data_IF_537175074610
#
_entry.id   IF_537175074610
#
_cell.length_a   1.000
_cell.length_b   1.000
_cell.length_c   1.000
_cell.angle_alpha   90.00
_cell.angle_beta   90.00
_cell.angle_gamma   90.00
#
_symmetry.space_group_name_H-M   'P 1'
#
loop_
_entity.id
_entity.type
_entity.pdbx_description
1 polymer ?
#
# COMPACT_ATOMS: atom_id res chain seq x y z
N UNK A 1 -18.39 2.20 -23.88
CA UNK A 1 -19.64 2.40 -22.82
C UNK A 1 -18.90 1.61 -21.59
N UNK A 2 -19.39 2.21 -21.07
CA UNK A 2 -19.15 1.94 -19.07
C UNK A 2 -19.66 1.02 -18.83
N UNK A 3 -19.07 0.03 -18.40
CA UNK A 3 -20.27 -1.04 -17.67
C UNK A 3 -19.75 -1.31 -16.08
N UNK A 4 -20.48 -1.92 -15.43
CA UNK A 4 -20.28 -2.52 -13.86
C UNK A 4 -20.05 -4.04 -13.96
N UNK A 5 -18.69 -4.29 -13.23
CA UNK A 5 -18.29 -5.70 -13.33
C UNK A 5 -17.51 -5.87 -12.23
N UNK A 6 -17.91 -7.13 -11.63
CA UNK A 6 -17.40 -7.64 -10.16
C UNK A 6 -15.75 -7.70 -10.04
N UNK A 7 -15.16 -7.15 -9.51
CA UNK A 7 -13.73 -7.89 -9.26
C UNK A 7 -12.98 -8.89 -9.71
N UNK A 8 -13.69 -9.92 -9.17
CA UNK A 8 -13.57 -11.25 -9.14
C UNK A 8 -13.52 -11.96 -11.03
N UNK A 9 -14.10 -11.27 -11.69
CA UNK A 9 -14.37 -11.54 -13.20
C UNK A 9 -12.89 -10.44 -13.56
N UNK A 10 -12.21 -9.85 -13.19
CA UNK A 10 -11.16 -8.80 -13.76
C UNK A 10 -9.83 -9.06 -13.31
N UNK A 11 -9.51 -9.58 -11.82
CA UNK A 11 -9.15 -9.86 -10.68
C UNK A 11 -9.04 -11.06 -10.03
N UNK A 12 -8.05 -11.60 -9.59
CA UNK A 12 -7.71 -12.68 -8.67
C UNK A 12 -7.39 -12.18 -7.34
N UNK A 13 -8.33 -12.28 -6.08
CA UNK A 13 -7.79 -11.94 -5.04
C UNK A 13 -7.63 -12.93 -3.79
N UNK A 14 -6.64 -12.67 -3.45
CA UNK A 14 -5.71 -13.79 -2.03
C UNK A 14 -5.53 -13.09 -0.50
N UNK A 15 -5.83 -13.82 0.15
CA UNK A 15 -5.16 -13.51 1.48
C UNK A 15 -3.62 -13.69 1.72
N UNK A 16 -3.08 -12.37 2.45
CA UNK A 16 -1.41 -12.69 2.40
C UNK A 16 -1.48 -13.91 3.49
N UNK A 17 0.05 -14.23 3.56
CA UNK A 17 0.49 -15.61 4.38
C UNK A 17 0.03 -15.22 6.24
N UNK A 18 -0.74 -16.35 6.86
CA UNK A 18 -0.99 -16.44 8.09
C UNK A 18 0.86 -16.22 8.58
N UNK A 19 0.49 -15.95 9.91
CA UNK A 19 1.59 -16.09 10.70
C UNK A 19 1.20 -16.21 12.06
N UNK A 20 1.69 -17.46 12.76
CA UNK A 20 1.08 -18.18 13.88
C UNK A 20 2.09 -17.70 14.83
N UNK A 21 2.68 -16.99 15.05
CA UNK A 21 3.44 -16.63 15.93
C UNK A 21 3.87 -15.05 15.65
N UNK A 22 4.38 -13.83 16.59
CA UNK A 22 4.61 -12.80 17.02
C UNK A 22 5.40 -12.74 15.83
N UNK A 23 5.50 -12.13 14.58
CA UNK A 23 6.57 -11.55 13.34
C UNK A 23 7.71 -10.71 14.42
N UNK A 24 8.72 -11.42 14.03
CA UNK A 24 10.32 -10.92 14.56
C UNK A 24 11.16 -10.52 13.21
N UNK A 25 11.77 -9.41 13.44
CA UNK A 25 12.19 -8.74 12.47
C UNK A 25 14.16 -9.98 11.99
N UNK A 26 14.22 -10.41 11.37
CA UNK A 26 15.01 -11.29 10.93
C UNK A 26 16.73 -10.57 10.56
N UNK A 27 16.40 -8.84 10.29
CA UNK A 27 17.27 -8.28 9.73
C UNK A 27 17.91 -9.38 8.71
N UNK A 28 19.17 -9.76 8.72
CA UNK A 28 20.37 -9.86 7.34
C UNK A 28 19.81 -11.48 6.86
N UNK A 29 19.40 -12.25 8.10
CA UNK A 29 18.89 -13.64 7.83
C UNK A 29 17.53 -13.63 7.60
N UNK A 30 16.70 -12.57 7.56
CA UNK A 30 15.57 -13.25 6.60
C UNK A 30 15.27 -13.81 5.05
N UNK A 31 14.78 -13.98 4.92
CA UNK A 31 14.34 -14.66 3.27
C UNK A 31 13.62 -13.67 2.75
N UNK A 32 12.69 -13.24 3.48
CA UNK A 32 11.79 -12.97 2.62
C UNK A 32 11.45 -10.88 3.34
N UNK A 33 10.95 -9.88 2.28
CA UNK A 33 10.68 -8.75 2.74
C UNK A 33 8.98 -8.89 3.55
N UNK A 34 8.10 -8.59 4.28
CA UNK A 34 7.47 -8.30 4.83
C UNK A 34 6.83 -7.12 4.82
N UNK A 35 5.76 -6.96 4.38
CA UNK A 35 4.43 -5.87 4.33
C UNK A 35 3.36 -5.81 5.02
N UNK A 36 3.34 -5.04 5.65
CA UNK A 36 2.17 -4.62 6.90
C UNK A 36 1.35 -3.74 6.78
N UNK A 37 0.16 -3.77 7.31
CA UNK A 37 -0.72 -2.96 7.17
C UNK A 37 -0.40 -1.53 7.26
N UNK A 38 0.50 -1.14 8.39
CA UNK A 38 1.98 -0.01 8.49
C UNK A 38 2.75 0.76 7.60
N UNK A 39 2.51 -0.27 6.93
CA UNK A 39 3.07 0.18 5.44
C UNK A 39 3.12 1.06 4.09
N UNK A 40 1.34 1.06 4.66
CA UNK A 40 0.70 1.38 3.62
C UNK A 40 -0.31 2.34 3.94
N UNK A 41 0.06 4.15 3.68
CA UNK A 41 -0.52 5.13 4.09
C UNK A 41 -1.99 4.86 3.96
N UNK A 42 -2.52 5.69 4.64
CA UNK A 42 -3.77 6.03 4.84
C UNK A 42 -4.43 6.80 2.83
N UNK A 43 -3.73 7.49 2.74
CA UNK A 43 -3.60 7.83 1.25
C UNK A 43 -2.94 6.30 -0.15
N UNK A 44 -2.89 5.66 0.41
CA UNK A 44 -2.84 4.41 -0.44
C UNK A 44 -1.49 4.59 -1.08
N UNK A 45 -0.27 5.29 -0.14
CA UNK A 45 1.50 5.63 -0.71
C UNK A 45 1.65 3.71 -0.33
N UNK A 46 2.95 3.44 -0.32
CA UNK A 46 3.22 1.82 -0.16
C UNK A 46 4.59 2.46 0.32
N UNK A 47 5.40 2.54 1.50
CA UNK A 47 6.14 2.46 1.54
C UNK A 47 6.75 1.00 1.81
N UNK A 48 8.32 1.34 1.11
CA UNK A 48 9.00 0.24 0.52
C UNK A 48 10.67 0.27 1.51
N UNK A 49 10.78 2.07 2.08
CA UNK A 49 12.23 1.99 2.83
C UNK A 49 12.65 1.61 3.92
N UNK A 50 11.70 0.70 4.72
CA UNK A 50 12.43 0.33 6.02
C UNK A 50 11.35 -1.07 6.46
N UNK A 51 10.91 -1.85 5.33
CA UNK A 51 10.32 -3.22 5.47
C UNK A 51 11.19 -4.24 6.33
N UNK A 52 10.28 -4.87 7.14
CA UNK A 52 10.58 -5.65 8.15
C UNK A 52 11.42 -6.89 7.48
N UNK A 53 12.12 -7.78 7.57
CA UNK A 53 12.92 -8.72 6.81
C UNK A 53 12.42 -9.91 7.89
N UNK A 54 11.78 -11.33 7.08
CA UNK A 54 11.53 -12.04 8.07
C UNK A 54 12.03 -13.50 7.78
N UNK A 55 11.60 -14.49 8.49
CA UNK A 55 12.03 -16.30 8.16
C UNK A 55 10.62 -16.71 8.50
N UNK A 56 9.78 -16.64 7.33
CA UNK A 56 8.39 -17.24 7.10
C UNK A 56 7.79 -18.46 7.52
N UNK A 57 7.24 -18.89 8.46
CA UNK A 57 6.71 -20.26 9.09
C UNK A 57 6.31 -21.26 7.77
N UNK A 58 6.60 -21.89 6.95
CA UNK A 58 5.96 -22.72 6.01
C UNK A 58 6.49 -22.54 4.30
N UNK A 59 5.55 -22.35 3.68
CA UNK A 59 5.82 -22.11 2.29
C UNK A 59 5.20 -20.75 1.23
N UNK A 60 6.43 -20.11 2.11
CA UNK A 60 6.66 -18.82 1.67
C UNK A 60 6.27 -18.34 -0.34
N UNK A 61 6.47 -19.50 -0.76
CA UNK A 61 6.30 -19.33 -2.60
C UNK A 61 5.15 -18.76 -2.75
N UNK A 62 3.84 -19.91 -2.38
CA UNK A 62 2.80 -19.33 -2.75
C UNK A 62 2.38 -18.03 -2.58
N UNK A 63 2.73 -17.07 -1.67
CA UNK A 63 2.40 -16.13 -1.02
C UNK A 63 3.59 -14.90 -1.48
N UNK A 64 4.02 -15.26 -2.41
CA UNK A 64 5.38 -14.29 -3.47
C UNK A 64 3.90 -12.85 -4.21
N UNK A 65 4.81 -11.53 -3.93
CA UNK A 65 4.26 -10.69 -4.45
C UNK A 65 4.58 -10.33 -5.77
N UNK A 66 4.64 -9.28 -6.75
CA UNK A 66 4.57 -9.42 -7.48
C UNK A 66 4.73 -8.03 -8.25
N UNK A 67 5.47 -7.47 -9.21
CA UNK A 67 5.17 -5.73 -9.64
C UNK A 67 3.54 -5.79 -9.87
N UNK A 68 3.00 -4.83 -9.72
CA UNK A 68 1.46 -4.24 -9.82
C UNK A 68 0.26 -5.17 -8.95
N UNK A 69 0.94 -6.12 -8.01
CA UNK A 69 0.04 -6.27 -7.10
C UNK A 69 -0.34 -5.42 -6.27
N UNK A 70 -1.85 -5.43 -6.28
CA UNK A 70 -2.30 -4.25 -5.07
C UNK A 70 -3.03 -5.03 -3.66
N UNK A 71 -1.99 -4.50 -2.70
CA UNK A 71 -2.44 -4.63 -1.22
C UNK A 71 -3.15 -4.09 -0.85
N UNK A 72 -4.53 -4.56 -0.67
CA UNK A 72 -5.75 -3.68 0.31
C UNK A 72 -5.56 -4.36 1.87
N UNK A 73 -5.85 -3.03 2.48
CA UNK A 73 -5.94 -2.93 3.69
C UNK A 73 -7.20 -3.72 4.36
N UNK A 74 -7.83 -4.66 5.19
CA UNK A 74 -8.72 -4.94 5.76
C UNK A 74 -9.14 -4.61 6.71
N UNK A 75 -8.68 -4.18 7.71
CA UNK A 75 -8.88 -3.73 8.38
C UNK A 75 -8.35 -2.19 9.32
N UNK A 76 -9.66 -1.28 9.68
CA UNK A 76 -9.02 -0.24 10.65
C UNK A 76 -10.06 0.92 10.07
N UNK A 77 -9.74 2.40 10.39
CA UNK A 77 -10.42 3.38 10.02
C UNK A 77 -10.92 3.64 8.43
N UNK A 78 -9.52 3.34 7.46
CA UNK A 78 -9.68 3.52 6.08
C UNK A 78 -9.01 2.51 5.54
N UNK A 79 -10.11 1.64 4.64
CA UNK A 79 -9.58 0.78 3.44
C UNK A 79 -8.55 1.18 2.00
N UNK A 80 -7.30 1.58 2.74
CA UNK A 80 -7.10 2.29 1.58
C UNK A 80 -5.82 0.98 0.99
N UNK A 81 -5.22 0.99 -0.53
CA UNK A 81 -4.21 0.38 -0.87
C UNK A 81 -3.38 0.92 -1.43
N UNK A 82 -2.15 0.12 -1.64
CA UNK A 82 -1.05 0.14 -1.77
C UNK A 82 -0.66 -0.81 -3.42
N UNK A 83 -0.32 -0.15 -4.05
CA UNK A 83 0.63 -0.54 -5.14
C UNK A 83 1.83 -1.50 -4.98
N UNK A 84 2.45 -2.48 -5.55
CA UNK A 84 3.98 -2.64 -5.80
C UNK A 84 5.00 -2.70 -6.75
N UNK A 85 5.50 -1.66 -6.51
CA UNK A 85 6.30 -0.79 -7.40
C UNK A 85 7.92 -1.72 -7.25
N UNK A 86 8.45 -2.29 -8.71
CA UNK A 86 9.94 -2.16 -9.01
C UNK A 86 10.03 -3.88 -8.21
N UNK A 87 11.41 -3.97 -7.61
CA UNK A 87 11.76 -5.53 -7.58
C UNK A 87 12.67 -4.77 -6.17
N UNK A 88 12.64 -5.81 -5.15
CA UNK A 88 13.21 -5.32 -4.17
C UNK A 88 14.30 -6.03 -3.95
N UNK A 89 14.99 -6.79 -4.41
CA UNK A 89 16.32 -7.73 -4.74
C UNK A 89 16.36 -8.86 -3.79
N UNK A 90 14.63 -8.81 -3.12
CA UNK A 90 14.50 -10.01 -2.49
C UNK A 90 12.68 -10.50 -2.52
N UNK A 91 12.49 -12.05 -2.57
CA UNK A 91 11.10 -11.71 -2.10
C UNK A 91 10.25 -11.15 -1.33
N UNK A 92 9.30 -10.58 -1.45
CA UNK A 92 8.07 -9.69 -0.88
C UNK A 92 6.91 -10.38 -0.45
N UNK A 93 6.36 -10.81 0.66
CA UNK A 93 5.25 -11.26 0.94
C UNK A 93 4.28 -10.02 2.15
N UNK A 94 3.60 -10.39 2.21
CA UNK A 94 2.15 -9.53 3.29
C UNK A 94 1.68 -10.00 4.32
N UNK A 95 0.83 -10.19 4.77
CA UNK A 95 0.15 -10.68 6.21
C UNK A 95 -0.87 -10.86 5.89
N UNK A 96 -1.97 -12.04 6.21
CA UNK A 96 -3.44 -12.11 5.96
C UNK A 96 -4.55 -11.10 6.75
N UNK A 97 -3.35 -9.95 7.37
CA UNK A 97 -4.53 -8.73 7.55
C UNK A 97 -4.85 -7.83 6.26
N UNK A 98 -3.85 -8.03 5.15
CA UNK A 98 -4.01 -7.74 3.73
C UNK A 98 -4.60 -8.78 2.70
N UNK A 99 -5.47 -8.30 1.90
CA UNK A 99 -5.68 -8.95 0.34
C UNK A 99 -4.50 -8.41 -0.43
N UNK A 100 -4.09 -9.61 -0.99
CA UNK A 100 -3.35 -9.07 -2.21
C UNK A 100 -4.57 -9.25 -3.45
N UNK A 101 -4.39 -8.34 -4.37
CA UNK A 101 -5.34 -8.43 -5.60
C UNK A 101 -4.18 -8.07 -6.80
N UNK A 102 -4.55 -9.49 -7.79
CA UNK A 102 -3.67 -9.74 -8.82
C UNK A 102 -4.63 -9.02 -9.98
N UNK A 103 -4.50 -8.21 -11.11
CA UNK A 103 -5.60 -7.72 -12.05
C UNK A 103 -4.76 -8.57 -12.82
N UNK A 104 -6.29 -8.99 -13.98
CA UNK A 104 -5.86 -9.35 -15.96
C UNK A 104 -6.06 -8.11 -16.53
N UNK A 105 -4.79 -7.69 -16.76
CA UNK A 105 -4.50 -6.44 -17.05
C UNK A 105 -4.98 -6.21 -18.79
N UNK A 106 -5.40 -7.52 -19.05
CA UNK A 106 -6.28 -6.95 -20.44
C UNK A 106 -7.80 -6.86 -20.16
N UNK A 107 -8.27 -6.83 -18.74
CA UNK A 107 -9.46 -6.21 -18.49
C UNK A 107 -9.14 -5.08 -18.01
N UNK A 108 -8.80 -5.07 -16.92
CA UNK A 108 -8.24 -3.79 -15.84
C UNK A 108 -7.27 -3.78 -15.12
N UNK A 109 -6.69 -2.45 -15.39
CA UNK A 109 -5.22 -1.57 -15.66
C UNK A 109 -5.03 -1.77 -14.34
N UNK A 110 -4.10 -2.15 -13.49
CA UNK A 110 -3.98 -2.00 -11.83
C UNK A 110 -3.68 -0.47 -11.22
N UNK A 111 -2.78 0.43 -11.78
CA UNK A 111 -2.82 1.50 -11.89
C UNK A 111 -4.21 2.55 -11.76
N UNK A 112 -5.19 1.76 -12.36
CA UNK A 112 -6.76 2.37 -12.63
C UNK A 112 -7.13 1.83 -11.41
N UNK A 113 -7.36 0.44 -10.66
CA UNK A 113 -7.52 0.10 -9.92
C UNK A 113 -7.13 0.67 -8.35
N UNK A 114 -6.10 0.74 -8.87
CA UNK A 114 -5.38 1.44 -7.17
C UNK A 114 -6.15 2.60 -7.48
N UNK A 115 -6.12 3.17 -8.04
CA UNK A 115 -6.65 4.47 -8.48
C UNK A 115 -8.02 4.58 -7.79
N UNK A 116 -9.20 3.57 -8.27
CA UNK A 116 -10.48 3.54 -7.62
C UNK A 116 -10.56 3.61 -6.81
N UNK A 117 -9.56 2.24 -6.07
CA UNK A 117 -9.91 2.42 -4.61
C UNK A 117 -9.61 3.11 -3.73
N UNK A 118 -8.54 3.86 -3.99
CA UNK A 118 -8.35 5.45 -3.02
C UNK A 118 -8.73 6.39 -3.16
N UNK A 119 -9.68 6.42 -4.74
CA UNK A 119 -10.68 7.75 -5.02
C UNK A 119 -12.18 7.83 -3.87
N UNK A 120 -12.25 9.09 -4.03
CA UNK A 120 -13.06 9.03 -2.78
C UNK A 120 -14.52 8.24 -3.06
N UNK A 121 -14.62 7.84 -4.75
CA UNK A 121 -16.54 7.14 -4.58
C UNK A 121 -15.86 5.48 -4.05
N UNK A 122 -14.61 5.50 -4.53
CA UNK A 122 -14.32 3.70 -4.32
C UNK A 122 -13.89 3.60 -2.67
N UNK A 123 -13.32 4.58 -1.81
CA UNK A 123 -12.97 4.71 -0.50
C UNK A 123 -14.92 4.52 -0.21
N UNK A 124 -15.48 5.04 -0.37
CA UNK A 124 -17.05 5.22 0.27
C UNK A 124 -17.48 3.88 -0.52
N UNK A 125 -17.72 3.49 -1.92
CA UNK A 125 -18.13 2.03 -1.77
C UNK A 125 -17.42 0.97 -0.84
N UNK A 126 -16.50 0.91 -0.68
CA UNK A 126 -15.68 0.11 -0.01
C UNK A 126 -15.90 -0.26 1.45
N UNK A 127 -16.07 1.20 2.06
CA UNK A 127 -16.71 1.40 3.65
C UNK A 127 -18.30 1.09 3.84
N UNK A 128 -18.70 1.51 2.88
CA UNK A 128 -20.34 1.06 2.70
C UNK A 128 -20.42 -0.46 3.05
N UNK A 129 -19.57 -1.32 2.43
CA UNK A 129 -19.83 -3.33 2.55
C UNK A 129 -18.73 -3.55 4.15
N UNK A 130 -18.12 -2.58 4.40
CA UNK A 130 -17.34 -2.76 5.68
C UNK A 130 -18.67 -3.45 7.11
N UNK A 131 -18.49 -3.75 7.59
CA UNK A 131 -18.50 -4.10 8.89
C UNK A 131 -18.12 -3.64 10.33
N UNK A 132 -18.32 -3.62 11.42
CA UNK A 132 -18.02 -3.07 12.63
C UNK A 132 -18.51 -1.56 12.74
N UNK A 133 -18.50 -1.28 14.23
CA UNK A 133 -18.49 -0.13 14.69
C UNK A 133 -17.88 1.16 14.96
N UNK A 134 -16.98 0.09 15.71
CA UNK A 134 -15.31 0.70 16.31
C UNK A 134 -14.23 0.35 15.71
N UNK A 135 -14.20 -0.80 14.96
CA UNK A 135 -13.22 -0.96 14.22
C UNK A 135 -13.95 -1.57 12.72
N UNK A 136 -14.06 -1.14 11.90
CA UNK A 136 -14.32 -2.02 10.53
C UNK A 136 -13.57 -2.98 9.94
N UNK A 137 -13.90 -3.80 9.24
CA UNK A 137 -13.27 -4.68 8.36
C UNK A 137 -14.05 -5.25 7.39
N UNK A 138 -13.21 -5.74 6.12
CA UNK A 138 -13.98 -6.15 5.24
C UNK A 138 -13.32 -7.44 5.25
N UNK A 139 -13.84 -8.24 4.45
CA UNK A 139 -13.46 -9.64 4.92
C UNK A 139 -13.52 -10.26 2.82
N UNK A 140 -12.27 -11.18 2.67
CA UNK A 140 -11.47 -11.44 1.10
C UNK A 140 -12.92 -11.22 0.00
N UNK A 141 -13.89 -12.27 0.47
CA UNK A 141 -15.09 -12.43 0.09
C UNK A 141 -16.19 -11.34 -0.49
N UNK A 142 -15.91 -10.58 0.22
CA UNK A 142 -16.45 -9.25 0.04
C UNK A 142 -16.08 -8.30 -1.06
N UNK A 143 -14.87 -8.31 -0.49
CA UNK A 143 -13.17 -7.33 -1.65
C UNK A 143 -13.70 -8.32 -3.02
N UNK A 144 -13.87 -9.01 -3.30
CA UNK A 144 -13.48 -9.95 -4.76
C UNK A 144 -15.37 -10.00 -5.42
N UNK A 145 -16.30 -9.71 -4.56
CA UNK A 145 -17.66 -9.24 -5.31
C UNK A 145 -17.88 -7.88 -5.04
N UNK A 146 -16.86 -6.78 -4.88
CA UNK A 146 -17.03 -5.74 -4.94
C UNK A 146 -17.12 -5.10 -6.86
N UNK A 147 -18.42 -4.43 -6.68
CA UNK A 147 -18.54 -4.12 -8.09
C UNK A 147 -17.76 -2.84 -8.44
N UNK A 148 -17.41 -2.33 -9.71
CA UNK A 148 -16.26 -1.71 -9.95
C UNK A 148 -16.65 -1.43 -11.34
N UNK A 149 -16.86 0.03 -11.54
CA UNK A 149 -17.03 0.69 -12.66
C UNK A 149 -15.76 0.44 -13.60
N UNK A 150 -16.09 -0.14 -15.06
CA UNK A 150 -14.77 -0.45 -15.95
C UNK A 150 -15.00 0.29 -17.01
N UNK A 151 -14.34 1.11 -17.63
CA UNK A 151 -14.03 2.04 -18.39
C UNK A 151 -13.48 1.38 -19.63
N UNK A 152 -13.27 2.26 -20.81
CA UNK A 152 -12.01 1.43 -21.94
C UNK A 152 -10.73 1.18 -20.98
N UNK A 153 -10.04 0.29 -21.75
CA UNK A 153 -8.71 0.32 -21.17
C UNK A 153 -8.10 1.72 -21.58
N UNK A 154 -8.32 2.27 -22.99
CA UNK A 154 -7.35 3.64 -23.01
C UNK A 154 -7.78 4.73 -21.52
N UNK A 155 -9.21 4.82 -21.27
CA UNK A 155 -9.68 5.77 -20.17
C UNK A 155 -8.42 5.48 -19.04
N UNK A 156 -8.74 3.70 -18.62
CA UNK A 156 -8.61 3.44 -17.23
C UNK A 156 -6.91 3.59 -17.23
N UNK A 157 -6.27 3.64 -18.61
CA UNK A 157 -4.97 4.23 -18.86
C UNK A 157 -4.50 5.44 -18.74
N UNK A 158 -5.33 6.28 -19.27
CA UNK A 158 -5.31 8.03 -18.57
C UNK A 158 -5.44 7.99 -17.56
N UNK A 159 -6.14 7.31 -16.55
CA UNK A 159 -6.18 7.73 -15.15
C UNK A 159 -5.57 7.10 -14.20
N UNK A 160 -4.83 5.97 -14.35
CA UNK A 160 -3.96 5.45 -13.95
C UNK A 160 -2.49 6.07 -14.05
N UNK A 161 -2.62 6.90 -15.16
CA UNK A 161 -1.24 7.55 -15.44
C UNK A 161 -1.11 8.91 -14.73
N UNK A 162 -2.23 9.62 -14.06
CA UNK A 162 -2.95 10.64 -13.76
C UNK A 162 -2.66 10.50 -12.25
N UNK A 163 -3.11 9.25 -12.00
CA UNK A 163 -2.93 9.20 -10.02
C UNK A 163 -1.27 8.05 -10.01
N UNK A 164 -0.54 7.95 -10.75
CA UNK A 164 1.16 7.70 -10.51
C UNK A 164 1.64 8.88 -10.45
N UNK A 165 1.64 9.93 -11.45
CA UNK A 165 2.00 11.30 -11.23
C UNK A 165 1.59 12.00 -10.12
N UNK A 166 0.50 11.35 -10.08
CA UNK A 166 0.00 12.30 -8.68
C UNK A 166 0.73 11.83 -7.29
N UNK A 167 0.80 10.78 -7.39
CA UNK A 167 1.29 9.51 -5.97
C UNK A 167 3.05 10.58 -6.15
N UNK A 168 3.64 10.32 -7.44
CA UNK A 168 5.18 11.05 -7.88
C UNK A 168 5.01 11.89 -6.87
N UNK A 169 4.53 12.99 -7.11
CA UNK A 169 4.42 14.53 -6.89
C UNK A 169 4.27 14.10 -5.55
N UNK A 170 3.20 13.89 -4.56
CA UNK A 170 3.15 13.76 -3.44
C UNK A 170 4.14 12.97 -2.66
N UNK A 171 4.95 12.08 -2.88
CA UNK A 171 6.52 11.62 -2.45
C UNK A 171 6.96 12.43 -2.59
N UNK A 172 7.25 13.01 -3.93
CA UNK A 172 8.32 14.02 -3.87
C UNK A 172 8.27 15.35 -2.90
N UNK A 173 7.30 15.66 -2.79
CA UNK A 173 7.11 16.88 -1.71
C UNK A 173 7.21 16.43 -0.38
N UNK A 174 6.65 15.09 0.03
CA UNK A 174 6.63 14.99 1.31
C UNK A 174 8.28 14.82 1.53
N UNK A 175 9.23 14.18 0.94
CA UNK A 175 10.40 14.41 0.64
C UNK A 175 11.02 15.32 1.32
N UNK A 176 10.75 16.71 0.37
CA UNK A 176 11.25 18.21 0.19
C UNK A 176 10.74 18.74 1.62
N UNK A 177 9.61 18.69 2.57
CA UNK A 177 9.37 18.49 3.29
C UNK A 177 9.77 18.27 4.77
N UNK A 178 10.48 16.75 4.75
CA UNK A 178 11.01 16.05 5.79
C UNK A 178 12.74 17.23 5.63
N UNK A 179 13.14 17.07 4.52
CA UNK A 179 14.64 17.35 4.07
C UNK A 179 14.46 19.25 5.16
N UNK A 180 13.61 19.57 4.67
CA UNK A 180 13.47 21.14 5.14
C UNK A 180 13.59 20.69 6.83
N UNK A 181 12.60 19.79 7.40
CA UNK A 181 12.15 19.95 9.13
C UNK A 181 13.80 19.89 9.19
N UNK A 182 14.56 18.42 8.69
CA UNK A 182 16.00 18.29 9.52
C UNK A 182 17.16 19.43 9.25
N UNK A 183 16.97 20.52 7.97
CA UNK A 183 17.97 21.59 7.93
C UNK A 183 17.36 22.57 9.05
N UNK A 184 15.96 22.90 9.21
CA UNK A 184 15.64 23.38 9.91
C UNK A 184 16.23 23.42 11.58
N UNK A 185 15.70 21.88 12.30
CA UNK A 185 16.07 21.60 13.48
C UNK A 185 17.50 21.89 13.45
N UNK A 186 18.14 21.44 12.20
CA UNK A 186 19.78 21.44 12.17
C UNK A 186 20.78 22.84 12.53
N UNK A 187 20.00 23.76 12.06
CA UNK A 187 20.10 25.43 12.12
C UNK A 187 19.47 25.95 13.67
N UNK A 188 18.85 25.50 14.10
CA UNK A 188 18.00 25.79 15.11
C UNK A 188 19.30 25.37 16.29
N UNK A 189 19.56 24.19 16.34
CA UNK A 189 20.54 23.66 17.00
C UNK A 189 22.18 24.19 17.42
N UNK A 190 22.38 24.57 15.81
CA UNK A 190 23.74 25.19 15.79
C UNK A 190 23.62 26.84 16.09
N UNK A 191 22.75 27.33 15.89
CA UNK A 191 22.48 28.84 16.71
C UNK A 191 22.35 28.84 18.42
N UNK A 192 21.93 27.69 18.85
CA UNK A 192 21.97 27.58 20.08
C UNK A 192 22.97 26.98 21.02
N UNK A 193 23.95 26.18 20.39
CA UNK A 193 25.07 25.59 20.38
C UNK A 193 26.39 27.02 20.48
N UNK A 194 26.28 27.79 19.54
CA UNK A 194 27.28 29.02 19.20
C UNK A 194 27.41 30.12 20.04
N UNK A 195 25.90 29.99 20.67
CA UNK A 195 25.71 31.36 21.88
C UNK A 195 25.71 30.67 23.54
N UNK A 196 26.87 29.45 23.45
CA UNK A 196 27.04 29.17 24.62
C UNK A 196 28.25 29.56 25.00
N UNK A 197 29.15 29.83 24.76
CA UNK A 197 31.09 30.17 25.10
C UNK A 197 31.58 31.77 25.10
N UNK A 198 30.50 32.78 25.45
CA UNK A 198 30.97 34.04 26.08
C UNK A 198 31.03 34.09 27.60
N UNK A 199 31.06 33.39 28.19
CA UNK A 199 30.70 33.91 29.65
C UNK A 199 31.96 32.85 30.60
N UNK A 200 33.31 33.15 30.11
CA UNK A 200 34.39 33.13 31.27
C UNK A 200 35.55 34.53 31.55
#
# INVERSE_FOLDING_TARGET
MHKIVTLESVAETRLGMPFKSAIQDAGEQGSCYLIQTKDIGLDGILDLGALTSVIPEGNPEKHYLFPHDILLRLRGPVFSAGIIEGNLGKPIITSNQLAVIRCNENLILPHYLHWYINSISGSKHIHSLSEGTNISKINSKTVSKLNIKLPTLEEQDKIGLINRNWIKQKVTYNSLIQNGDVLFDIICEDIINRGGFENE
#
